data_IF_959334512933
#
_entry.id   IF_959334512933
#
_cell.length_a   1.000
_cell.length_b   1.000
_cell.length_c   1.000
_cell.angle_alpha   90.00
_cell.angle_beta   90.00
_cell.angle_gamma   90.00
#
_symmetry.space_group_name_H-M   'P 1'
#
loop_
_entity.id
_entity.type
_entity.pdbx_description
1 polymer ?
#
# COMPACT_ATOMS: atom_id res chain seq x y z
N UNK A 1 13.10 -14.78 17.13
CA UNK A 1 12.14 -15.74 16.24
C UNK A 1 10.81 -15.57 16.96
N UNK A 2 10.41 -15.59 18.23
CA UNK A 2 9.48 -15.09 19.38
C UNK A 2 8.55 -14.51 18.80
N UNK A 3 9.68 -13.43 19.10
CA UNK A 3 9.28 -11.26 19.15
C UNK A 3 8.34 -11.25 17.60
N UNK A 4 8.62 -12.15 16.40
CA UNK A 4 7.77 -11.50 15.74
C UNK A 4 6.74 -12.17 15.82
N UNK A 5 6.56 -13.30 16.18
CA UNK A 5 5.13 -13.96 16.24
C UNK A 5 4.41 -13.03 17.44
N UNK A 6 4.71 -12.36 18.41
CA UNK A 6 3.91 -11.79 19.28
C UNK A 6 3.61 -10.39 18.83
N UNK A 7 4.26 -9.55 17.97
CA UNK A 7 4.34 -8.28 17.35
C UNK A 7 3.13 -8.34 16.64
N UNK A 8 3.29 -9.59 15.95
CA UNK A 8 1.89 -10.10 15.03
C UNK A 8 0.70 -10.23 15.24
N UNK A 9 0.47 -10.98 16.88
CA UNK A 9 -0.37 -10.70 17.32
C UNK A 9 -1.05 -9.32 17.98
N UNK A 10 -0.32 -8.72 18.04
CA UNK A 10 -0.30 -7.09 18.63
C UNK A 10 -1.18 -6.47 17.45
N UNK A 11 -0.61 -6.78 16.67
CA UNK A 11 -0.83 -5.97 15.01
C UNK A 11 -2.09 -6.68 14.60
N UNK A 12 -2.67 -7.86 14.83
CA UNK A 12 -3.52 -8.13 14.14
C UNK A 12 -4.79 -7.99 15.44
N UNK A 13 -4.36 -7.63 16.33
CA UNK A 13 -5.74 -7.22 17.47
C UNK A 13 -6.12 -5.96 17.43
N UNK A 14 -5.43 -4.71 17.14
CA UNK A 14 -5.34 -3.70 16.95
C UNK A 14 -6.04 -3.55 15.20
N UNK A 15 -5.90 -4.50 14.68
CA UNK A 15 -6.89 -4.07 13.14
C UNK A 15 -8.35 -4.42 13.61
N UNK A 16 -8.37 -5.40 14.55
CA UNK A 16 -9.53 -6.04 14.61
C UNK A 16 -10.64 -5.20 15.46
N UNK A 17 -9.16 -4.23 16.19
CA UNK A 17 -10.21 -3.63 16.95
C UNK A 17 -10.54 -2.05 16.37
N UNK A 18 -9.94 -1.54 15.52
CA UNK A 18 -10.68 -0.61 14.44
C UNK A 18 -11.12 -0.95 13.38
N UNK A 19 -11.87 -2.78 12.96
CA UNK A 19 -12.55 -2.72 12.44
C UNK A 19 -12.07 -2.73 11.17
N UNK A 20 -10.96 -3.08 10.95
CA UNK A 20 -10.41 -3.39 9.59
C UNK A 20 -10.16 -4.82 9.08
N UNK A 21 -10.53 -5.52 9.86
CA UNK A 21 -10.35 -6.97 10.04
C UNK A 21 -11.96 -8.21 10.26
N UNK A 22 -12.25 -8.88 9.65
CA UNK A 22 -13.64 -9.76 10.14
C UNK A 22 -12.82 -10.89 10.38
N UNK A 23 -13.72 -11.41 11.64
CA UNK A 23 -12.63 -12.81 11.94
C UNK A 23 -13.23 -13.92 11.31
N UNK A 24 -12.40 -14.63 11.23
CA UNK A 24 -12.34 -16.35 10.65
C UNK A 24 -11.02 -17.20 10.85
N UNK A 25 -11.51 -18.30 10.90
CA UNK A 25 -10.44 -19.55 10.94
C UNK A 25 -9.66 -19.51 9.72
N UNK A 26 -8.44 -19.15 10.02
CA UNK A 26 -7.65 -19.44 8.73
C UNK A 26 -6.04 -18.27 7.80
N UNK A 27 -6.73 -17.27 8.98
CA UNK A 27 -5.83 -15.94 8.59
C UNK A 27 -4.33 -15.65 9.08
N UNK A 28 -3.69 -16.62 9.90
CA UNK A 28 -2.44 -16.88 9.64
C UNK A 28 -1.87 -17.16 8.78
N UNK A 29 -2.09 -17.96 7.54
CA UNK A 29 -2.02 -18.29 6.29
C UNK A 29 -2.20 -16.99 5.23
N UNK A 30 -2.68 -16.30 5.67
CA UNK A 30 -3.27 -15.38 4.67
C UNK A 30 -2.68 -13.77 4.69
N UNK A 31 -1.64 -13.50 6.09
CA UNK A 31 -0.98 -12.53 6.34
C UNK A 31 0.49 -12.81 6.06
N UNK A 32 0.65 -14.19 5.64
CA UNK A 32 1.60 -14.16 4.35
C UNK A 32 2.12 -13.60 3.39
N UNK A 33 3.23 -13.63 2.67
CA UNK A 33 3.49 -13.38 1.25
C UNK A 33 2.75 -14.50 0.53
N UNK A 34 1.91 -14.24 -0.49
CA UNK A 34 0.63 -15.12 -1.02
C UNK A 34 1.41 -16.03 -1.93
N UNK A 35 1.61 -17.14 -1.53
CA UNK A 35 2.22 -18.11 -2.84
C UNK A 35 0.90 -17.86 -3.86
N UNK A 36 2.01 -17.46 -4.87
CA UNK A 36 1.74 -17.72 -6.19
C UNK A 36 0.68 -18.51 -6.87
N UNK A 37 -0.57 -18.86 -6.69
CA UNK A 37 -1.64 -18.99 -7.47
C UNK A 37 -3.31 -18.56 -6.98
N UNK A 38 -3.92 -18.37 -8.29
CA UNK A 38 -5.27 -18.10 -8.13
C UNK A 38 -5.29 -16.64 -8.82
N UNK A 39 -4.77 -15.90 -10.22
CA UNK A 39 -4.55 -14.84 -10.45
C UNK A 39 -3.74 -13.88 -9.71
N UNK A 40 -2.41 -13.03 -11.03
CA UNK A 40 -1.68 -12.36 -10.35
C UNK A 40 -2.59 -11.34 -9.75
N UNK A 41 -3.24 -10.54 -10.29
CA UNK A 41 -3.84 -9.49 -9.57
C UNK A 41 -4.60 -10.10 -7.65
N UNK A 42 -4.77 -11.02 -7.68
CA UNK A 42 -6.00 -11.58 -6.37
C UNK A 42 -4.47 -11.45 -5.51
N UNK A 43 -3.49 -12.12 -5.79
CA UNK A 43 -2.04 -12.30 -4.51
C UNK A 43 -1.72 -10.89 -4.38
N UNK A 44 -1.33 -9.92 -5.52
CA UNK A 44 -0.78 -8.89 -5.48
C UNK A 44 -1.74 -8.07 -4.63
N UNK A 45 -3.19 -7.75 -4.68
CA UNK A 45 -4.25 -7.28 -3.49
C UNK A 45 -3.71 -7.82 -2.22
N UNK A 46 -3.71 -8.92 -1.95
CA UNK A 46 -3.27 -9.56 -1.00
C UNK A 46 -2.01 -9.09 -0.49
N UNK A 47 -1.11 -9.18 -1.52
CA UNK A 47 0.35 -8.71 -1.10
C UNK A 47 0.64 -7.27 -0.24
N UNK A 48 -0.33 -6.34 -1.11
CA UNK A 48 -0.35 -5.08 -0.17
C UNK A 48 -1.10 -4.62 0.65
N UNK A 49 -2.29 -5.58 0.92
CA UNK A 49 -2.72 -5.40 2.15
C UNK A 49 -2.28 -6.10 3.17
N UNK A 50 -1.49 -7.08 3.07
CA UNK A 50 -0.48 -7.40 4.24
C UNK A 50 0.30 -6.58 5.00
N UNK A 51 0.94 -6.11 3.29
CA UNK A 51 2.15 -5.35 4.04
C UNK A 51 1.68 -4.01 4.61
N UNK A 52 0.51 -3.79 4.52
CA UNK A 52 -0.19 -2.40 4.53
C UNK A 52 -0.11 -3.13 6.65
N UNK A 53 -0.81 -4.19 6.73
CA UNK A 53 -1.22 -4.68 8.09
C UNK A 53 0.20 -5.33 8.74
N UNK A 54 1.10 -5.37 8.01
CA UNK A 54 2.39 -5.83 8.75
C UNK A 54 3.91 -4.70 9.22
N UNK A 55 3.20 -3.15 8.38
CA UNK A 55 4.02 -2.76 8.46
C UNK A 55 5.08 -2.34 9.81
N UNK A 56 3.91 -2.08 10.84
CA UNK A 56 4.66 -2.03 11.73
C UNK A 56 5.46 -3.05 12.47
N UNK A 57 5.35 -4.45 12.39
CA UNK A 57 6.38 -5.68 12.10
C UNK A 57 7.39 -5.66 11.65
N UNK A 58 7.47 -4.98 10.30
CA UNK A 58 8.28 -4.58 9.23
C UNK A 58 9.16 -4.19 9.55
N UNK A 59 9.25 -2.76 10.29
CA UNK A 59 9.39 -1.96 10.44
C UNK A 59 10.63 -2.26 11.98
N UNK A 60 9.96 -2.72 12.88
CA UNK A 60 10.71 -3.45 14.17
C UNK A 60 11.15 -4.32 14.09
N UNK A 61 11.07 -5.27 12.92
CA UNK A 61 12.80 -6.22 12.72
C UNK A 61 13.72 -5.05 12.25
N UNK A 62 13.17 -4.69 11.06
CA UNK A 62 14.31 -3.70 10.59
C UNK A 62 15.32 -3.13 11.54
N UNK A 63 14.73 -2.54 12.52
CA UNK A 63 15.37 -2.11 13.84
C UNK A 63 15.96 -3.39 14.60
N UNK A 64 15.62 -3.84 14.87
CA UNK A 64 16.35 -4.81 15.65
C UNK A 64 17.04 -5.35 14.65
N UNK A 65 17.23 -5.72 13.49
CA UNK A 65 18.01 -6.16 12.57
C UNK A 65 19.71 -5.01 12.23
N UNK A 66 19.49 -3.65 12.11
CA UNK A 66 20.17 -2.58 12.84
C UNK A 66 21.02 -2.75 14.02
N UNK A 67 20.04 -2.69 15.17
CA UNK A 67 21.19 -3.01 16.48
C UNK A 67 21.91 -4.22 16.79
N UNK A 68 20.99 -5.22 16.14
CA UNK A 68 22.02 -6.97 16.26
C UNK A 68 23.12 -6.91 14.90
N UNK A 69 23.04 -6.17 14.34
CA UNK A 69 24.24 -6.24 13.30
C UNK A 69 25.88 -6.60 13.85
N UNK A 70 26.58 -7.11 13.00
CA UNK A 70 27.52 -7.86 13.39
C UNK A 70 28.36 -6.75 13.00
N UNK A 71 28.70 -6.07 11.75
CA UNK A 71 29.52 -5.56 11.23
C UNK A 71 28.56 -3.79 10.94
N UNK A 72 29.38 -3.36 10.25
CA UNK A 72 28.91 -1.64 9.92
C UNK A 72 28.22 -1.97 8.36
N UNK A 73 28.39 -3.04 7.92
CA UNK A 73 27.95 -2.96 6.46
C UNK A 73 26.49 -3.67 6.71
N UNK A 74 26.09 -4.96 7.55
CA UNK A 74 24.63 -5.14 7.80
C UNK A 74 23.83 -3.98 8.22
N UNK A 75 24.34 -3.20 8.66
CA UNK A 75 23.85 -2.09 10.46
C UNK A 75 22.96 -0.63 8.93
N UNK A 76 24.62 -0.62 7.97
CA UNK A 76 24.25 0.56 7.03
C UNK A 76 23.23 -0.24 5.74
N UNK A 77 22.30 -1.32 5.59
CA UNK A 77 21.93 -1.85 4.62
C UNK A 77 20.29 -2.14 5.70
N UNK A 78 20.63 -2.60 6.60
CA UNK A 78 19.16 -2.57 7.60
C UNK A 78 18.74 -1.09 7.40
N UNK A 79 19.61 0.00 7.84
CA UNK A 79 18.72 1.51 8.16
C UNK A 79 18.46 1.56 6.99
N UNK A 80 19.40 1.39 5.48
CA UNK A 80 19.09 2.16 4.47
C UNK A 80 17.96 1.26 4.08
N UNK A 81 17.60 0.03 4.40
CA UNK A 81 16.02 -0.27 3.72
C UNK A 81 15.24 0.57 4.82
N UNK A 82 15.26 0.57 6.24
CA UNK A 82 14.39 1.15 6.66
C UNK A 82 13.93 2.86 6.56
N UNK A 83 14.98 3.54 6.07
CA UNK A 83 14.67 4.63 5.20
C UNK A 83 14.31 4.81 4.56
N UNK A 84 14.15 3.78 3.62
CA UNK A 84 13.76 3.91 1.95
C UNK A 84 12.24 3.29 1.98
N UNK A 85 11.44 2.14 3.31
CA UNK A 85 10.12 2.11 3.39
C UNK A 85 9.59 3.42 4.05
N UNK A 86 10.00 3.92 4.97
CA UNK A 86 9.60 5.07 6.08
C UNK A 86 9.24 6.19 5.19
N UNK A 87 9.18 6.42 4.27
CA UNK A 87 8.65 7.59 3.08
C UNK A 87 7.44 7.66 3.04
N UNK A 88 6.86 8.71 2.81
CA UNK A 88 5.48 9.31 2.32
C UNK A 88 5.31 8.85 0.76
N UNK A 89 6.02 8.87 -0.24
CA UNK A 89 5.83 7.89 -1.83
C UNK A 89 5.13 6.68 -1.09
N UNK A 90 6.52 6.11 -0.53
CA UNK A 90 6.42 4.50 -0.21
C UNK A 90 4.40 4.30 0.55
N UNK A 91 4.51 4.82 1.41
CA UNK A 91 3.24 5.02 1.95
C UNK A 91 1.44 5.61 0.83
N UNK A 92 1.78 6.47 0.34
CA UNK A 92 1.21 7.24 -0.64
C UNK A 92 0.71 6.07 -1.48
N UNK A 93 2.16 5.26 -2.10
CA UNK A 93 1.50 4.16 -3.12
C UNK A 93 1.03 3.16 -3.07
N UNK A 94 1.43 2.58 -1.25
CA UNK A 94 0.66 1.32 -0.51
C UNK A 94 -0.74 1.58 -1.12
N UNK A 95 -1.19 2.82 -0.28
CA UNK A 95 -2.26 2.54 -0.46
C UNK A 95 -3.36 2.70 -1.78
N UNK A 96 -2.34 3.78 -2.63
CA UNK A 96 -3.30 4.37 -4.00
C UNK A 96 -3.78 2.46 -4.32
N UNK A 97 -2.46 1.54 -4.57
CA UNK A 97 -2.34 0.49 -5.37
C UNK A 97 -3.36 -0.61 -4.41
N UNK A 98 -3.20 -0.24 -3.17
CA UNK A 98 -4.45 -1.15 -2.68
C UNK A 98 -5.90 -0.85 -3.27
N UNK A 99 -6.36 0.58 -3.11
CA UNK A 99 -7.18 0.70 -3.61
C UNK A 99 -7.56 0.31 -4.97
N UNK A 100 -6.69 0.59 -6.41
CA UNK A 100 -7.13 0.10 -7.65
C UNK A 100 -7.35 -1.45 -7.50
N UNK A 101 -6.07 -2.02 -7.09
CA UNK A 101 -5.92 -3.30 -6.99
C UNK A 101 -7.26 -3.99 -6.00
N UNK A 102 -8.10 -3.58 -5.21
CA UNK A 102 -9.23 -3.98 -5.17
C UNK A 102 -10.34 -4.03 -6.00
N UNK A 103 -10.60 -2.96 -6.97
CA UNK A 103 -11.38 -2.64 -7.58
C UNK A 103 -11.19 -4.27 -8.72
N UNK A 104 -9.96 -3.90 -8.87
CA UNK A 104 -9.10 -4.81 -10.29
C UNK A 104 -9.73 -6.32 -9.79
N UNK A 105 -9.13 -6.78 -8.52
CA UNK A 105 -9.50 -8.31 -7.87
C UNK A 105 -10.91 -8.45 -7.81
N UNK A 106 -11.67 -7.59 -7.59
CA UNK A 106 -13.63 -7.46 -7.17
C UNK A 106 -14.00 -8.29 -8.90
N UNK A 107 -13.48 -7.52 -9.64
CA UNK A 107 -13.64 -7.88 -11.18
C UNK A 107 -13.52 -8.81 -11.73
N UNK A 108 -12.18 -9.39 -11.46
CA UNK A 108 -11.22 -10.79 -11.64
C UNK A 108 -12.00 -11.78 -11.11
N UNK A 109 -12.95 -11.60 -9.44
CA UNK A 109 -13.13 -12.81 -8.75
C UNK A 109 -14.46 -12.93 -10.15
N UNK A 110 -15.36 -11.94 -10.38
CA UNK A 110 -16.52 -11.54 -11.01
C UNK A 110 -16.53 -12.44 -12.66
N UNK A 111 -15.52 -12.24 -13.14
CA UNK A 111 -15.04 -12.65 -14.25
C UNK A 111 -14.85 -14.20 -14.47
N UNK A 112 -14.25 -14.76 -13.53
CA UNK A 112 -13.95 -16.09 -12.98
C UNK A 112 -15.15 -16.75 -12.74
N UNK A 113 -16.22 -16.38 -12.76
CA UNK A 113 -17.53 -17.44 -12.34
C UNK A 113 -17.76 -18.12 -13.88
N UNK A 114 -18.49 -19.27 -13.45
CA UNK A 114 -18.47 -20.46 -14.65
C UNK A 114 -19.28 -19.99 -15.49
N UNK A 115 -20.25 -18.77 -15.53
CA UNK A 115 -21.40 -18.46 -15.79
C UNK A 115 -21.22 -17.17 -16.43
N UNK A 116 -20.32 -16.71 -17.20
CA UNK A 116 -20.31 -15.38 -17.42
C UNK A 116 -20.87 -16.00 -19.42
N UNK A 117 -21.66 -14.65 -19.83
CA UNK A 117 -22.14 -13.99 -21.77
C UNK A 117 -21.22 -12.82 -21.08
N UNK A 118 -20.70 -12.92 -22.27
CA UNK A 118 -20.24 -11.26 -23.21
C UNK A 118 -20.88 -10.29 -22.83
N UNK A 119 -22.56 -9.98 -22.32
CA UNK A 119 -23.21 -9.24 -22.19
C UNK A 119 -23.27 -8.59 -20.77
N UNK A 120 -22.79 -10.01 -19.65
CA UNK A 120 -22.86 -9.75 -18.48
C UNK A 120 -20.98 -9.16 -18.39
N UNK A 121 -20.16 -9.69 -18.67
CA UNK A 121 -18.95 -9.12 -19.23
C UNK A 121 -18.65 -7.64 -19.38
N UNK A 122 -18.81 -7.41 -20.20
CA UNK A 122 -19.36 -5.99 -20.25
C UNK A 122 -20.19 -5.17 -19.75
N UNK A 123 -20.96 -5.82 -18.59
CA UNK A 123 -21.85 -4.82 -17.83
C UNK A 123 -20.55 -4.81 -16.10
N UNK A 124 -19.45 -5.92 -16.42
CA UNK A 124 -18.70 -6.17 -15.12
C UNK A 124 -17.60 -4.87 -15.41
N UNK A 125 -16.92 -5.07 -16.59
CA UNK A 125 -16.02 -3.91 -16.95
C UNK A 125 -16.46 -2.73 -17.09
N UNK A 126 -17.49 -2.34 -17.23
CA UNK A 126 -18.33 -0.83 -16.93
C UNK A 126 -18.41 -0.71 -15.81
N UNK A 127 -18.75 -1.29 -14.52
CA UNK A 127 -18.99 -1.30 -13.40
C UNK A 127 -17.56 -1.21 -12.92
N UNK A 128 -16.46 -2.12 -13.10
CA UNK A 128 -15.25 -1.24 -12.58
C UNK A 128 -14.66 0.04 -13.53
N UNK A 129 -14.80 0.14 -14.57
CA UNK A 129 -14.60 1.36 -14.70
C UNK A 129 -15.23 2.45 -14.24
N UNK A 130 -16.05 2.49 -14.14
CA UNK A 130 -17.00 3.73 -13.12
C UNK A 130 -15.95 4.17 -11.93
N UNK A 131 -15.96 2.67 -11.52
CA UNK A 131 -15.31 2.37 -9.83
C UNK A 131 -14.16 3.37 -9.93
N UNK A 132 -13.19 3.19 -10.86
CA UNK A 132 -12.08 3.53 -10.69
C UNK A 132 -11.55 5.40 -11.56
N UNK A 133 -13.38 5.70 -12.43
CA UNK A 133 -13.76 6.89 -12.37
C UNK A 133 -13.77 7.58 -11.20
N UNK A 134 -14.61 7.20 -10.36
CA UNK A 134 -15.41 7.67 -8.91
C UNK A 134 -13.81 8.00 -8.09
N UNK A 135 -13.06 6.49 -7.49
CA UNK A 135 -11.88 6.76 -7.46
C UNK A 135 -10.82 8.13 -7.63
N UNK A 136 -10.78 8.63 -9.20
CA UNK A 136 -9.79 9.33 -9.65
C UNK A 136 -10.78 10.76 -8.99
N UNK A 137 -12.08 11.05 -9.50
CA UNK A 137 -12.60 12.42 -9.49
C UNK A 137 -13.17 12.71 -8.10
N UNK A 138 -13.26 11.56 -7.00
CA UNK A 138 -13.93 11.65 -6.03
C UNK A 138 -13.28 11.48 -4.76
N UNK A 139 -12.50 10.64 -4.59
CA UNK A 139 -11.85 10.02 -3.81
C UNK A 139 -10.04 10.38 -2.68
N UNK A 140 -9.90 11.20 -3.83
CA UNK A 140 -8.35 12.03 -3.58
C UNK A 140 -8.08 12.15 -2.10
N UNK A 141 -9.39 13.18 -1.89
CA UNK A 141 -9.41 13.59 -0.04
C UNK A 141 -9.58 12.49 0.78
N UNK A 142 -10.41 11.11 0.77
CA UNK A 142 -10.29 9.97 1.38
C UNK A 142 -9.07 8.99 1.51
N UNK A 143 -7.99 9.01 0.67
CA UNK A 143 -6.59 8.66 0.18
C UNK A 143 -6.07 9.25 1.03
N UNK A 144 -5.85 11.22 1.03
CA UNK A 144 -4.93 11.45 1.67
C UNK A 144 -4.88 11.59 2.80
N UNK A 145 -6.58 11.21 3.54
CA UNK A 145 -6.45 11.19 5.01
C UNK A 145 -6.30 9.43 5.31
N UNK A 146 -6.38 9.17 4.83
CA UNK A 146 -5.89 7.12 4.97
C UNK A 146 -4.35 7.34 4.98
N UNK A 147 -3.82 7.87 4.04
CA UNK A 147 -2.44 7.98 4.10
C UNK A 147 -1.68 8.62 5.37
N UNK A 148 -2.39 9.74 5.28
CA UNK A 148 -1.54 10.80 6.81
C UNK A 148 -2.26 10.15 8.25
N UNK A 149 -3.26 9.43 8.52
CA UNK A 149 -3.50 8.34 9.34
C UNK A 149 -2.76 7.54 9.52
N UNK A 150 -2.21 6.88 8.33
CA UNK A 150 -1.10 5.66 8.45
C UNK A 150 0.31 6.60 8.87
N UNK A 151 0.95 7.26 8.02
CA UNK A 151 2.13 7.88 8.29
C UNK A 151 2.52 8.26 9.50
N UNK A 152 1.11 9.23 10.37
CA UNK A 152 1.13 9.24 11.64
C UNK A 152 1.40 8.41 12.67
N UNK A 153 0.55 7.18 12.28
CA UNK A 153 0.93 6.11 13.09
C UNK A 153 2.06 5.36 13.08
N UNK A 154 2.92 5.81 12.09
CA UNK A 154 4.46 4.95 11.94
C UNK A 154 5.10 6.08 11.63
N UNK A 155 5.19 7.23 12.12
CA UNK A 155 6.28 8.17 12.34
C UNK A 155 6.68 8.66 10.97
N UNK A 156 6.33 8.96 10.37
CA UNK A 156 6.61 8.92 8.60
C UNK A 156 6.05 10.22 8.36
N UNK A 157 7.39 10.97 8.02
CA UNK A 157 7.02 12.66 7.73
C UNK A 157 5.85 12.71 6.47
N UNK A 158 4.74 13.69 6.56
CA UNK A 158 4.18 13.57 5.38
C UNK A 158 4.65 15.15 5.13
N UNK A 159 5.16 15.41 3.74
CA UNK A 159 5.67 16.64 3.33
C UNK A 159 4.64 17.68 2.89
N UNK A 160 5.11 19.04 3.12
CA UNK A 160 4.43 20.17 2.72
C UNK A 160 3.90 20.40 1.43
N UNK A 161 2.43 20.20 1.79
CA UNK A 161 1.94 19.96 -0.25
C UNK A 161 2.11 21.36 -1.16
N UNK A 162 2.29 22.57 -0.19
CA UNK A 162 1.86 24.07 -1.05
C UNK A 162 3.68 23.53 -1.23
N UNK A 163 5.00 23.34 -1.02
CA UNK A 163 6.31 23.36 -1.28
C UNK A 163 6.62 23.02 -2.90
N UNK A 164 7.43 23.34 -3.47
CA UNK A 164 7.87 23.08 -4.68
C UNK A 164 8.67 21.33 -4.54
N UNK A 165 8.20 21.01 -5.45
CA UNK A 165 8.35 19.62 -5.74
C UNK A 165 9.96 19.12 -5.66
N UNK A 166 10.77 18.78 -4.99
CA UNK A 166 11.89 18.48 -5.85
C UNK A 166 12.23 16.57 -6.15
N UNK A 167 12.10 15.83 -7.15
CA UNK A 167 12.16 15.02 -6.85
C UNK A 167 14.12 14.82 -5.93
N UNK A 168 14.40 13.38 -5.90
CA UNK A 168 15.16 12.61 -4.98
C UNK A 168 16.01 11.77 -6.04
N UNK A 169 15.24 10.87 -7.23
CA UNK A 169 15.48 10.53 -7.98
C UNK A 169 16.26 11.03 -9.24
N UNK A 170 15.87 11.69 -9.59
CA UNK A 170 16.65 12.51 -10.74
C UNK A 170 17.72 13.51 -9.93
N UNK A 171 18.96 13.87 -10.70
CA UNK A 171 19.80 14.70 -10.14
C UNK A 171 19.04 16.03 -10.18
N UNK A 172 19.59 16.90 -9.36
CA UNK A 172 19.28 18.15 -8.44
C UNK A 172 19.05 19.40 -9.45
N UNK A 173 19.23 18.85 -11.27
CA UNK A 173 19.43 19.58 -11.92
C UNK A 173 17.92 20.21 -12.75
N UNK A 174 16.95 19.63 -12.33
CA UNK A 174 15.41 19.47 -12.71
C UNK A 174 14.07 19.80 -11.12
N UNK A 175 14.17 21.15 -11.00
CA UNK A 175 13.18 21.74 -9.86
C UNK A 175 12.01 21.59 -10.83
N UNK A 176 10.95 20.51 -10.64
CA UNK A 176 9.52 20.66 -11.20
C UNK A 176 9.04 22.11 -10.45
N UNK A 177 8.68 22.49 -11.45
CA UNK A 177 7.46 23.63 -11.70
C UNK A 177 6.02 23.83 -11.29
N UNK A 178 6.17 23.26 -9.74
CA UNK A 178 4.62 22.56 -9.45
C UNK A 178 5.54 22.06 -7.83
N UNK A 179 4.45 21.98 -7.51
CA UNK A 179 3.85 22.11 -5.91
C UNK A 179 4.11 20.27 -5.72
N UNK A 180 4.47 20.22 -4.75
CA UNK A 180 3.79 18.40 -4.07
C UNK A 180 2.65 17.99 -3.95
N UNK A 181 1.58 18.99 -3.86
CA UNK A 181 0.24 18.69 -3.97
C UNK A 181 -0.10 18.08 -5.68
N UNK A 182 0.49 18.86 -6.34
CA UNK A 182 0.31 18.63 -8.24
C UNK A 182 0.74 17.54 -8.17
N UNK A 183 2.51 17.23 -7.52
CA UNK A 183 3.06 15.59 -8.39
C UNK A 183 2.06 14.96 -7.85
N UNK A 184 1.66 14.48 -6.10
CA UNK A 184 1.19 13.28 -6.01
C UNK A 184 -0.78 12.90 -6.71
N UNK A 185 -1.20 14.34 -6.86
CA UNK A 185 -2.43 14.55 -7.16
C UNK A 185 -2.09 14.22 -8.76
N UNK A 186 -1.94 14.69 -9.61
CA UNK A 186 -1.75 15.10 -11.00
C UNK A 186 -0.93 14.22 -11.60
N UNK A 187 0.44 14.14 -11.39
CA UNK A 187 1.50 13.18 -11.87
C UNK A 187 1.60 12.13 -11.55
N UNK A 188 1.14 11.46 -10.21
CA UNK A 188 1.12 10.26 -9.75
C UNK A 188 -0.62 10.06 -9.64
N UNK A 189 -1.33 10.24 -8.70
CA UNK A 189 -2.99 9.52 -8.61
C UNK A 189 -3.57 9.65 -9.67
N UNK A 190 -3.76 10.77 -10.38
CA UNK A 190 -4.60 10.74 -11.78
C UNK A 190 -3.70 9.81 -13.04
N UNK A 191 -2.42 10.13 -13.14
CA UNK A 191 -2.00 8.92 -14.51
C UNK A 191 -1.68 7.51 -14.19
N UNK A 192 -2.09 7.32 -12.64
CA UNK A 192 -1.50 6.13 -12.26
C UNK A 192 -3.33 5.28 -12.67
N UNK A 193 -4.30 5.80 -12.39
CA UNK A 193 -6.09 5.55 -12.30
C UNK A 193 -6.12 5.32 -13.60
N UNK A 194 -6.17 6.60 -14.92
CA UNK A 194 -6.14 6.35 -16.38
C UNK A 194 -5.61 5.49 -17.10
#
# INVERSE_FOLDING_TARGET
MDDLRDSQKAAIQDALDMGELTTGRGLNQQLGLSRACDTRWGSHYKSFNNFILMFGSIVEVLESLALDARSMDEKAKAMGHLESYQTFEVAFMLHLMRDVLAITNELNKCLQRKEQDVANVMLLVEVAKKRLQVLRDDEWNSLIAKVSIFCTKHEILIPNFEEPYVSSLRSQRRLAHYTVLHHYRVEVFCNIID
#
